data_IF_734009337900
#
_entry.id   IF_734009337900
#
_cell.length_a   1.000
_cell.length_b   1.000
_cell.length_c   1.000
_cell.angle_alpha   90.00
_cell.angle_beta   90.00
_cell.angle_gamma   90.00
#
_symmetry.space_group_name_H-M   'P 1'
#
loop_
_entity.id
_entity.type
_entity.pdbx_description
1 polymer ?
#
# COMPACT_ATOMS: atom_id res chain seq x y z
N UNK A 1 8.23 -6.08 -10.41
CA UNK A 1 7.82 -7.38 -10.16
C UNK A 1 6.22 -7.09 -10.66
N UNK A 2 5.71 -7.52 -11.74
CA UNK A 2 4.26 -7.66 -12.47
C UNK A 2 4.47 -6.96 -13.65
N UNK A 3 4.65 -7.84 -15.22
CA UNK A 3 4.13 -7.47 -16.22
C UNK A 3 2.55 -7.21 -16.27
N UNK A 4 2.30 -5.84 -16.38
CA UNK A 4 0.70 -5.99 -16.58
C UNK A 4 0.20 -5.60 -17.84
N UNK A 5 -0.73 -6.71 -18.46
CA UNK A 5 -1.30 -7.07 -19.57
C UNK A 5 -2.75 -6.45 -19.79
N UNK A 6 -2.48 -4.66 -19.75
CA UNK A 6 -3.46 -3.45 -19.98
C UNK A 6 -3.80 -3.75 -21.54
N UNK A 7 -5.15 -3.95 -22.19
CA UNK A 7 -5.61 -3.19 -22.23
C UNK A 7 -5.57 -2.22 -23.79
N UNK A 8 -4.85 -2.58 -24.48
CA UNK A 8 -4.04 -1.86 -26.14
C UNK A 8 -5.38 -2.96 -27.33
N UNK A 9 -5.84 -2.36 -27.49
CA UNK A 9 -6.19 -3.39 -28.63
C UNK A 9 -5.72 -3.36 -30.04
N UNK A 10 -4.64 -4.07 -30.26
CA UNK A 10 -3.22 -4.62 -31.11
C UNK A 10 -4.47 -4.43 -32.41
N UNK A 11 -4.62 -4.14 -33.60
CA UNK A 11 -4.98 -4.51 -34.92
C UNK A 11 -3.89 -5.65 -35.40
N UNK A 12 -3.00 -6.34 -35.06
CA UNK A 12 -2.52 -7.08 -35.37
C UNK A 12 -1.80 -8.14 -34.56
N UNK A 13 -2.07 -9.24 -34.61
CA UNK A 13 -2.24 -11.12 -34.43
C UNK A 13 -2.36 -11.10 -33.13
N UNK A 14 -3.38 -11.72 -32.66
CA UNK A 14 -3.40 -12.51 -31.53
C UNK A 14 -1.95 -13.44 -30.99
N UNK A 15 -1.97 -13.22 -29.63
CA UNK A 15 -1.31 -14.06 -28.67
C UNK A 15 0.29 -13.17 -28.74
N UNK A 16 0.41 -13.00 -29.87
CA UNK A 16 1.93 -12.32 -30.07
C UNK A 16 2.33 -11.21 -29.63
N UNK A 17 1.23 -9.89 -29.39
CA UNK A 17 1.63 -8.68 -29.03
C UNK A 17 2.07 -8.81 -26.98
N UNK A 18 1.43 -10.26 -26.32
CA UNK A 18 1.24 -10.27 -25.40
C UNK A 18 2.71 -10.71 -25.17
N UNK A 19 3.34 -11.38 -25.78
CA UNK A 19 4.08 -12.60 -25.41
C UNK A 19 5.71 -11.51 -26.08
N UNK A 20 5.56 -10.47 -26.97
CA UNK A 20 6.34 -9.32 -27.55
C UNK A 20 7.37 -8.66 -26.03
N UNK A 21 5.89 -8.34 -25.05
CA UNK A 21 6.46 -7.85 -23.70
C UNK A 21 7.15 -8.69 -22.64
N UNK A 22 6.46 -10.27 -23.15
CA UNK A 22 7.85 -10.79 -21.95
C UNK A 22 9.07 -11.15 -22.63
N UNK A 23 9.37 -11.18 -23.75
CA UNK A 23 10.50 -11.01 -24.47
C UNK A 23 11.83 -9.69 -24.05
N UNK A 24 11.03 -8.70 -24.05
CA UNK A 24 11.72 -7.43 -23.84
C UNK A 24 11.80 -7.48 -22.82
N UNK A 25 11.12 -7.35 -21.50
CA UNK A 25 11.61 -7.57 -20.31
C UNK A 25 12.59 -8.77 -19.97
N UNK A 26 12.19 -10.04 -20.45
CA UNK A 26 12.89 -10.69 -20.26
C UNK A 26 14.75 -10.54 -20.54
N UNK A 27 14.68 -9.75 -21.62
CA UNK A 27 16.40 -9.14 -22.05
C UNK A 27 16.77 -7.87 -21.32
N UNK A 28 15.73 -6.88 -20.85
CA UNK A 28 16.14 -5.75 -20.04
C UNK A 28 16.34 -6.22 -18.25
N UNK A 29 15.45 -7.24 -17.85
CA UNK A 29 15.32 -7.19 -16.45
C UNK A 29 15.83 -8.72 -15.86
N UNK A 30 16.06 -9.71 -17.20
CA UNK A 30 16.36 -11.03 -16.91
C UNK A 30 14.68 -11.71 -16.78
N UNK A 31 14.65 -12.65 -16.81
CA UNK A 31 13.54 -14.18 -16.53
C UNK A 31 13.06 -13.60 -15.60
N UNK A 32 13.84 -14.15 -14.30
CA UNK A 32 14.00 -13.78 -12.84
C UNK A 32 12.72 -12.86 -11.94
N UNK A 33 12.88 -11.31 -13.20
CA UNK A 33 11.69 -10.68 -12.51
C UNK A 33 10.96 -10.63 -13.05
N UNK A 34 10.14 -11.74 -13.74
CA UNK A 34 8.76 -11.57 -14.54
C UNK A 34 7.54 -12.43 -13.87
N UNK A 35 6.51 -11.98 -13.94
CA UNK A 35 5.30 -12.61 -13.39
C UNK A 35 4.12 -11.54 -14.37
N UNK A 36 2.88 -12.56 -14.11
CA UNK A 36 1.46 -12.35 -14.91
C UNK A 36 0.45 -11.44 -14.04
N UNK A 37 0.29 -10.48 -14.16
CA UNK A 37 -0.85 -9.60 -14.04
C UNK A 37 -1.90 -9.41 -15.39
N UNK A 38 -3.25 -10.35 -15.73
CA UNK A 38 -3.97 -10.19 -16.24
C UNK A 38 -4.68 -8.82 -16.17
N UNK A 39 -5.40 -8.70 -15.05
CA UNK A 39 -6.13 -7.45 -15.32
C UNK A 39 -7.67 -8.01 -15.62
N UNK A 40 -8.06 -9.36 -15.41
CA UNK A 40 -9.15 -9.34 -16.06
C UNK A 40 -10.23 -8.91 -15.05
N UNK A 41 -11.28 -8.45 -15.45
CA UNK A 41 -12.70 -7.47 -15.12
C UNK A 41 -12.17 -6.56 -14.86
N UNK A 42 -11.02 -6.11 -14.79
CA UNK A 42 -10.36 -4.43 -14.66
C UNK A 42 -10.37 -3.92 -15.96
N UNK A 43 -10.80 -4.24 -16.79
CA UNK A 43 -10.34 -3.49 -18.19
C UNK A 43 -11.77 -3.82 -19.76
N UNK A 44 -11.58 -3.16 -20.64
CA UNK A 44 -12.63 -3.05 -21.13
C UNK A 44 -12.37 -4.46 -22.75
N UNK A 45 -10.95 -4.78 -22.55
CA UNK A 45 -10.59 -5.10 -24.08
C UNK A 45 -9.22 -5.34 -24.20
N UNK A 46 -8.92 -6.80 -24.43
CA UNK A 46 -7.89 -8.00 -24.15
C UNK A 46 -7.52 -8.14 -25.88
N UNK A 47 -6.21 -8.52 -25.98
CA UNK A 47 -5.30 -8.55 -26.89
C UNK A 47 -6.12 -10.13 -27.76
N UNK A 48 -6.06 -10.10 -28.88
CA UNK A 48 -6.75 -11.90 -29.60
C UNK A 48 -6.05 -12.45 -28.73
N UNK A 49 -6.98 -13.97 -28.07
CA UNK A 49 -6.14 -14.89 -27.99
C UNK A 49 -5.93 -14.95 -26.38
N UNK A 50 -6.38 -13.56 -25.65
CA UNK A 50 -6.64 -13.00 -24.16
C UNK A 50 -7.67 -12.89 -23.68
N UNK A 51 -9.12 -13.10 -24.42
CA UNK A 51 -10.32 -12.62 -24.31
C UNK A 51 -10.40 -12.73 -22.81
N UNK A 52 -10.43 -14.15 -22.33
CA UNK A 52 -10.42 -14.67 -20.89
C UNK A 52 -9.54 -15.00 -19.59
N UNK A 53 -9.36 -15.61 -18.66
CA UNK A 53 -8.75 -16.34 -17.60
C UNK A 53 -9.01 -17.52 -18.14
N UNK A 54 -9.20 -17.98 -19.49
CA UNK A 54 -8.89 -19.36 -19.60
C UNK A 54 -7.85 -19.45 -20.79
N UNK A 55 -7.78 -18.58 -20.81
CA UNK A 55 -6.53 -18.35 -22.38
C UNK A 55 -5.07 -18.03 -21.68
N UNK A 56 -4.70 -18.20 -20.42
CA UNK A 56 -3.29 -18.76 -19.97
C UNK A 56 -2.14 -19.81 -20.91
N UNK A 57 -2.89 -20.51 -21.19
CA UNK A 57 -1.54 -21.62 -22.19
C UNK A 57 -1.74 -21.37 -23.15
N UNK A 58 -2.63 -20.49 -23.74
CA UNK A 58 -1.99 -19.93 -25.09
C UNK A 58 -0.71 -18.84 -25.32
N UNK A 59 -0.33 -18.16 -24.21
CA UNK A 59 0.45 -17.21 -23.76
C UNK A 59 2.19 -18.02 -23.80
N UNK A 60 1.94 -19.24 -22.66
CA UNK A 60 2.46 -20.40 -22.81
C UNK A 60 2.80 -21.15 -23.79
N UNK A 61 2.03 -21.71 -24.27
CA UNK A 61 2.31 -21.93 -25.74
C UNK A 61 3.10 -21.26 -26.54
N UNK A 62 3.20 -19.54 -26.70
CA UNK A 62 3.63 -18.77 -27.92
C UNK A 62 4.57 -18.31 -27.02
N UNK A 63 5.01 -18.71 -25.44
CA UNK A 63 5.98 -18.42 -24.81
C UNK A 63 7.37 -19.71 -25.52
N UNK A 64 6.75 -20.29 -24.96
CA UNK A 64 7.28 -22.01 -25.13
C UNK A 64 8.05 -22.18 -26.86
N UNK A 65 7.23 -21.27 -27.87
CA UNK A 65 7.38 -21.50 -29.53
C UNK A 65 8.87 -20.31 -29.92
N UNK A 66 8.96 -19.24 -28.78
CA UNK A 66 9.85 -18.38 -28.78
C UNK A 66 11.22 -18.65 -27.84
N UNK A 67 11.04 -20.19 -27.55
CA UNK A 67 12.54 -20.79 -27.13
C UNK A 67 12.94 -20.41 -25.98
N UNK A 68 11.54 -19.83 -24.99
CA UNK A 68 11.67 -19.81 -23.21
C UNK A 68 12.04 -21.46 -22.87
N UNK A 69 12.76 -21.17 -21.83
CA UNK A 69 12.99 -22.69 -21.42
C UNK A 69 12.21 -22.73 -19.89
N UNK A 70 12.31 -24.07 -20.05
CA UNK A 70 11.10 -24.58 -18.84
C UNK A 70 11.03 -24.47 -17.53
N UNK A 71 12.52 -23.76 -16.75
CA UNK A 71 12.33 -23.16 -15.83
C UNK A 71 12.36 -21.44 -16.08
N UNK A 72 12.24 -21.23 -17.13
CA UNK A 72 11.71 -19.77 -17.07
C UNK A 72 10.50 -19.62 -17.41
N UNK A 73 9.86 -20.76 -17.73
CA UNK A 73 8.13 -20.67 -18.03
C UNK A 73 7.77 -20.93 -16.16
N UNK A 74 8.39 -21.98 -15.33
CA UNK A 74 8.05 -21.94 -14.06
C UNK A 74 8.27 -20.67 -13.41
N UNK A 75 9.12 -20.27 -13.53
CA UNK A 75 9.31 -18.62 -13.02
C UNK A 75 8.49 -17.84 -13.00
N UNK A 76 7.83 -17.63 -14.41
CA UNK A 76 6.82 -16.73 -14.59
C UNK A 76 5.47 -16.91 -14.31
N UNK A 77 5.05 -18.68 -14.05
CA UNK A 77 4.11 -18.97 -13.74
C UNK A 77 3.65 -18.91 -11.69
N UNK A 78 4.95 -19.07 -11.45
CA UNK A 78 4.87 -19.16 -9.54
C UNK A 78 5.88 -18.93 -9.30
N UNK A 79 7.15 -19.50 -9.39
CA UNK A 79 8.48 -19.46 -8.76
C UNK A 79 9.47 -17.60 -8.54
N UNK A 80 9.34 -17.01 -9.57
CA UNK A 80 9.68 -15.58 -9.55
C UNK A 80 8.56 -15.22 -8.70
N UNK A 81 6.79 -15.49 -8.53
CA UNK A 81 6.51 -14.37 -7.26
C UNK A 81 6.71 -14.87 -5.57
N UNK A 82 6.68 -16.30 -6.09
CA UNK A 82 6.77 -17.27 -4.13
C UNK A 82 8.20 -16.44 -3.92
N UNK A 83 9.65 -16.45 -4.68
CA UNK A 83 10.66 -15.78 -4.30
C UNK A 83 10.42 -14.72 -3.62
N UNK A 84 9.90 -13.59 -4.55
CA UNK A 84 9.89 -12.16 -3.74
C UNK A 84 8.50 -12.08 -2.26
N UNK A 85 7.82 -13.14 -2.61
CA UNK A 85 7.16 -12.91 -1.37
C UNK A 85 7.38 -13.85 -0.29
N UNK A 86 8.32 -14.24 -0.31
CA UNK A 86 8.75 -14.85 0.92
C UNK A 86 10.24 -14.43 1.00
N UNK A 87 11.01 -13.17 0.19
CA UNK A 87 11.78 -12.18 0.70
C UNK A 87 11.02 -11.29 2.03
N UNK A 88 9.61 -11.01 1.16
CA UNK A 88 9.06 -10.16 1.84
C UNK A 88 8.71 -10.45 3.49
N UNK A 89 8.25 -12.04 3.34
CA UNK A 89 8.05 -12.48 4.50
C UNK A 89 9.24 -12.45 5.36
N UNK A 90 10.43 -13.00 4.71
CA UNK A 90 11.50 -12.42 5.73
C UNK A 90 11.83 -11.28 6.27
N UNK A 91 11.68 -10.55 5.58
CA UNK A 91 12.19 -8.75 6.24
C UNK A 91 10.66 -8.54 7.20
N UNK A 92 9.62 -9.25 6.98
CA UNK A 92 8.38 -8.57 7.97
C UNK A 92 8.85 -9.55 9.19
N UNK A 93 9.65 -11.01 9.61
CA UNK A 93 10.24 -11.74 10.18
C UNK A 93 11.58 -10.42 10.94
N UNK A 94 11.97 -10.13 10.38
CA UNK A 94 13.45 -9.67 11.05
C UNK A 94 12.73 -8.08 11.40
N UNK A 95 11.17 -7.51 11.42
CA UNK A 95 10.90 -6.67 11.85
C UNK A 95 10.07 -6.54 12.77
N UNK A 96 10.10 -7.81 13.74
CA UNK A 96 8.84 -8.28 14.85
C UNK A 96 9.11 -7.64 16.00
N UNK A 97 9.67 -6.96 15.92
CA UNK A 97 10.37 -6.16 17.44
C UNK A 97 10.16 -4.62 17.52
N UNK A 98 9.89 -4.56 15.83
CA UNK A 98 9.34 -2.88 15.73
C UNK A 98 7.77 -3.05 16.04
N UNK A 99 7.56 -2.16 16.15
CA UNK A 99 6.23 -1.17 17.02
C UNK A 99 5.52 -1.00 15.52
N UNK A 100 4.08 -1.16 15.25
CA UNK A 100 3.71 -0.99 14.44
C UNK A 100 3.60 0.50 14.05
N UNK A 101 3.80 1.98 12.96
CA UNK A 101 3.78 2.89 12.57
C UNK A 101 2.33 3.38 13.40
N UNK A 102 2.73 4.40 14.38
CA UNK A 102 1.40 5.17 14.30
C UNK A 102 1.31 6.84 13.99
N UNK A 103 2.18 6.84 13.00
CA UNK A 103 2.56 7.81 12.03
C UNK A 103 1.00 8.21 11.69
N UNK A 104 0.33 9.00 11.84
CA UNK A 104 -0.85 10.05 11.19
C UNK A 104 -0.18 10.69 9.50
N UNK A 105 -1.05 10.72 8.67
CA UNK A 105 -1.15 11.82 7.57
C UNK A 105 -1.71 13.14 8.29
N UNK A 106 -0.82 14.07 8.03
CA UNK A 106 -0.75 15.48 7.96
C UNK A 106 -2.36 15.99 7.81
N UNK A 107 -2.97 16.53 8.37
CA UNK A 107 -4.18 16.83 7.83
C UNK A 107 -4.84 17.78 6.48
N UNK A 108 -3.54 19.13 6.05
CA UNK A 108 -3.12 19.52 4.69
C UNK A 108 -2.70 18.62 3.56
N UNK A 109 -2.64 17.32 3.35
CA UNK A 109 -2.96 16.24 2.67
C UNK A 109 -3.90 15.50 2.50
N UNK A 110 -5.30 15.95 3.52
CA UNK A 110 -6.53 14.88 3.72
C UNK A 110 -7.45 16.24 2.73
N UNK A 111 -7.60 15.88 1.58
CA UNK A 111 -8.60 16.89 0.71
C UNK A 111 -10.33 16.44 0.61
N UNK A 112 -10.65 15.55 1.20
CA UNK A 112 -12.19 15.33 1.18
C UNK A 112 -12.40 15.93 2.96
N UNK A 113 -14.06 15.96 2.05
CA UNK A 113 -15.28 16.69 3.08
C UNK A 113 -16.00 16.00 4.06
N UNK A 114 -15.79 14.11 3.83
CA UNK A 114 -16.48 13.38 3.69
C UNK A 114 -15.98 12.46 5.36
N UNK A 115 -14.77 13.38 6.09
CA UNK A 115 -14.41 13.19 7.20
C UNK A 115 -14.47 13.52 8.38
N UNK A 116 -15.17 12.79 9.33
CA UNK A 116 -15.24 13.36 10.70
C UNK A 116 -13.43 13.37 11.79
N UNK A 117 -13.26 14.90 11.76
CA UNK A 117 -11.68 15.58 12.51
C UNK A 117 -12.23 14.92 13.98
N UNK A 118 -12.11 13.59 14.77
CA UNK A 118 -12.29 13.20 16.12
C UNK A 118 -11.32 13.92 17.35
N UNK A 119 -10.05 14.77 16.93
CA UNK A 119 -9.40 15.30 17.33
C UNK A 119 -9.39 17.26 17.70
N UNK A 120 -9.54 17.42 16.19
CA UNK A 120 -10.50 18.63 16.86
C UNK A 120 -11.97 18.76 17.68
N UNK A 121 -12.91 17.54 16.83
CA UNK A 121 -13.80 17.50 18.44
C UNK A 121 -13.72 17.64 19.53
N UNK A 122 -12.74 16.62 20.26
CA UNK A 122 -11.78 16.31 21.46
C UNK A 122 -11.66 17.98 22.03
N UNK A 123 -10.98 18.37 20.88
CA UNK A 123 -9.97 20.34 21.77
C UNK A 123 -10.90 20.89 21.59
N UNK A 124 -11.88 20.84 20.51
CA UNK A 124 -13.15 22.13 21.03
C UNK A 124 -14.39 21.81 22.58
N UNK A 125 -14.32 20.45 22.45
CA UNK A 125 -15.07 19.56 23.96
C UNK A 125 -14.41 20.64 24.84
N UNK A 126 -13.29 20.13 24.70
CA UNK A 126 -12.11 20.58 26.30
C UNK A 126 -11.75 21.81 26.52
N UNK A 127 -12.03 22.70 25.66
CA UNK A 127 -12.60 24.12 25.52
C UNK A 127 -13.53 24.68 26.02
N UNK A 128 -14.53 23.93 25.20
CA UNK A 128 -15.86 24.28 25.60
C UNK A 128 -16.00 23.89 27.22
N UNK A 129 -15.50 23.15 27.98
CA UNK A 129 -15.58 22.83 29.05
C UNK A 129 -14.97 24.04 30.19
N UNK A 130 -13.88 24.64 29.43
CA UNK A 130 -13.72 26.03 30.87
C UNK A 130 -13.39 25.54 32.21
N UNK A 131 -12.64 24.45 32.22
CA UNK A 131 -12.07 24.36 33.87
C UNK A 131 -10.70 24.87 33.64
N UNK A 132 -10.45 26.70 34.17
CA UNK A 132 -9.29 27.20 34.11
C UNK A 132 -8.70 26.29 35.25
N UNK A 133 -7.16 25.81 35.63
CA UNK A 133 -6.51 25.26 36.41
C UNK A 133 -6.08 26.43 37.29
N UNK A 134 -7.03 26.45 38.27
CA UNK A 134 -6.40 27.61 39.20
C UNK A 134 -5.56 26.56 40.00
N UNK A 135 -4.08 26.88 39.51
CA UNK A 135 -2.59 26.38 40.77
C UNK A 135 -3.30 26.42 42.00
N UNK A 136 -3.34 25.48 42.41
CA UNK A 136 -3.31 24.61 43.82
C UNK A 136 -2.54 25.80 44.53
N UNK A 137 -1.39 26.29 44.14
CA UNK A 137 -0.52 26.90 44.86
C UNK A 137 -0.73 28.29 45.28
N UNK A 138 -1.66 28.50 43.83
CA UNK A 138 -2.19 30.24 44.29
C UNK A 138 -3.34 30.02 45.20
N UNK A 139 -4.23 29.13 45.69
CA UNK A 139 -4.83 28.94 46.52
C UNK A 139 -4.56 29.16 48.13
N UNK A 140 -3.73 28.05 48.02
CA UNK A 140 -2.45 27.67 49.32
C UNK A 140 -1.89 29.14 49.91
N UNK A 141 -1.42 30.14 48.76
CA UNK A 141 -0.55 31.74 48.96
C UNK A 141 -1.45 32.20 49.74
N UNK A 142 -3.27 32.18 49.06
CA UNK A 142 -4.54 33.29 49.74
C UNK A 142 -4.28 32.98 51.01
N UNK A 143 -4.96 31.38 51.03
CA UNK A 143 -5.34 31.07 52.50
C UNK A 143 -4.13 31.46 53.30
N UNK A 144 -2.77 31.26 53.21
CA UNK A 144 -1.33 31.46 53.98
C UNK A 144 -1.55 32.71 54.51
N UNK A 145 -1.99 34.06 53.41
CA UNK A 145 -1.74 35.64 53.68
C UNK A 145 -2.79 35.81 54.80
N UNK A 146 -3.65 35.59 54.51
CA UNK A 146 -5.32 35.31 55.00
C UNK A 146 -5.35 35.09 56.42
N UNK A 147 -4.16 33.73 57.06
CA UNK A 147 -4.38 33.56 58.24
C UNK A 147 -3.39 34.27 58.77
N UNK A 148 -2.17 34.77 57.92
CA UNK A 148 -1.24 35.77 58.71
C UNK A 148 -1.45 37.02 58.90
N UNK A 149 -2.82 37.71 57.97
CA UNK A 149 -3.67 38.72 58.64
C UNK A 149 -4.64 38.61 59.53
N UNK A 150 -5.32 37.57 60.00
CA UNK A 150 -5.94 37.30 61.10
C UNK A 150 -5.17 36.96 62.39
N UNK A 151 -4.09 36.59 62.19
CA UNK A 151 -3.33 36.19 63.65
C UNK A 151 -2.50 37.54 64.25
N UNK A 152 -2.13 38.75 63.21
CA UNK A 152 -1.62 39.64 63.64
C UNK A 152 -2.81 41.08 64.21
N UNK A 153 -4.02 40.69 64.52
CA UNK A 153 -5.20 41.36 64.82
C UNK A 153 -5.64 40.93 66.33
#
# INVERSE_FOLDING_TARGET
MLYFCAGQPTHHRGGAAGADHFDYIKKLAGPGSIGIGGDYDGVTGFPEGLEDVSKYPLLIQELLRRGWQDEEIRGVLRDNFLRVFRDVESIRDQQLNLRPSEKEIPEDELSYTCRLDLQNFQQRSAKASGIQEISISAFTLITYMLSCIFIFW
#
